data_IF_522843396314
#
_entry.id   IF_522843396314
#
_cell.length_a   1.000
_cell.length_b   1.000
_cell.length_c   1.000
_cell.angle_alpha   90.00
_cell.angle_beta   90.00
_cell.angle_gamma   90.00
#
_symmetry.space_group_name_H-M   'P 1'
#
loop_
_entity.id
_entity.type
_entity.pdbx_description
1 polymer ?
#
# COMPACT_ATOMS: atom_id res chain seq x y z
N UNK A 1 36.07 -39.08 -28.54
CA UNK A 1 37.37 -40.10 -28.23
C UNK A 1 37.34 -40.86 -26.15
N UNK A 2 37.03 -41.82 -26.37
CA UNK A 2 36.63 -42.10 -24.69
C UNK A 2 37.19 -41.56 -23.94
N UNK A 3 36.91 -41.78 -22.56
CA UNK A 3 36.66 -42.79 -21.67
C UNK A 3 35.78 -42.98 -20.31
N UNK A 4 34.92 -44.02 -20.37
CA UNK A 4 33.82 -44.21 -19.10
C UNK A 4 34.69 -44.92 -18.37
N UNK A 5 34.39 -44.95 -16.66
CA UNK A 5 34.50 -45.81 -15.56
C UNK A 5 33.52 -45.32 -14.61
N UNK A 6 32.75 -45.62 -14.29
CA UNK A 6 31.72 -47.13 -13.97
C UNK A 6 31.91 -47.57 -12.52
N UNK A 7 30.68 -47.94 -12.17
CA UNK A 7 30.64 -49.00 -10.73
C UNK A 7 30.63 -48.66 -9.33
N UNK A 8 29.58 -48.78 -8.20
CA UNK A 8 28.84 -49.57 -8.50
C UNK A 8 28.25 -49.43 -6.85
N UNK A 9 27.26 -50.27 -6.56
CA UNK A 9 26.29 -50.77 -4.78
C UNK A 9 25.91 -49.69 -4.38
N UNK A 10 24.48 -49.84 -4.41
CA UNK A 10 23.54 -50.69 -3.77
C UNK A 10 23.43 -51.01 -2.33
N UNK A 11 23.42 -51.00 -1.21
CA UNK A 11 22.63 -51.55 -0.70
C UNK A 11 20.86 -51.30 -0.04
N UNK A 12 20.09 -51.96 -0.25
CA UNK A 12 18.20 -52.08 0.50
C UNK A 12 18.74 -52.22 2.08
N UNK A 13 17.61 -52.02 2.69
CA UNK A 13 17.43 -52.09 3.84
C UNK A 13 16.04 -51.55 4.69
N UNK A 14 15.00 -52.32 4.36
CA UNK A 14 13.58 -52.87 4.48
C UNK A 14 13.42 -52.48 5.82
N UNK A 15 12.80 -51.63 6.67
CA UNK A 15 11.83 -52.33 7.86
C UNK A 15 10.22 -51.08 7.97
N UNK A 16 9.36 -51.24 6.91
CA UNK A 16 8.09 -52.24 7.56
C UNK A 16 7.86 -51.59 9.24
N UNK A 17 7.01 -50.98 9.67
CA UNK A 17 6.59 -50.74 10.58
C UNK A 17 4.70 -49.93 10.63
N UNK A 18 3.89 -50.79 10.05
CA UNK A 18 2.82 -49.51 9.98
C UNK A 18 1.77 -49.42 11.44
N UNK A 19 2.00 -48.25 11.67
CA UNK A 19 1.16 -47.88 13.02
C UNK A 19 -0.32 -47.33 12.60
N UNK A 20 -1.12 -48.41 12.06
CA UNK A 20 -2.61 -48.06 12.13
C UNK A 20 -2.84 -47.69 13.80
N UNK A 21 -3.32 -46.50 13.68
CA UNK A 21 -4.38 -45.45 14.91
C UNK A 21 -5.65 -45.55 14.30
N UNK A 22 -6.49 -46.73 14.60
CA UNK A 22 -8.13 -46.65 14.76
C UNK A 22 -8.32 -45.02 15.20
N UNK A 23 -9.08 -44.70 14.56
CA UNK A 23 -9.97 -43.41 15.29
C UNK A 23 -11.11 -44.17 16.49
N UNK A 24 -10.81 -44.31 17.73
CA UNK A 24 -11.62 -44.75 18.79
C UNK A 24 -11.46 -43.92 20.20
N UNK A 25 -12.10 -42.54 20.39
CA UNK A 25 -11.40 -42.20 21.65
C UNK A 25 -12.37 -40.84 21.57
N UNK A 26 -13.97 -41.33 22.74
CA UNK A 26 -14.82 -40.45 22.97
C UNK A 26 -13.87 -39.22 24.01
N UNK A 27 -15.10 -38.11 23.56
CA UNK A 27 -14.73 -37.07 24.17
C UNK A 27 -14.93 -37.22 25.91
N UNK A 28 -13.53 -36.61 26.79
CA UNK A 28 -13.64 -35.71 27.82
C UNK A 28 -12.82 -34.28 27.76
N UNK A 29 -13.84 -33.10 28.15
CA UNK A 29 -12.82 -32.14 28.23
C UNK A 29 -11.74 -31.82 29.00
N UNK A 30 -10.80 -31.27 28.10
CA UNK A 30 -9.48 -30.70 28.83
C UNK A 30 -9.27 -29.01 27.84
N UNK A 31 -9.38 -28.18 28.71
CA UNK A 31 -9.31 -26.21 28.56
C UNK A 31 -7.68 -26.22 27.57
N UNK A 32 -7.50 -26.57 26.81
CA UNK A 32 -5.85 -26.41 25.89
C UNK A 32 -6.45 -25.02 25.29
N UNK A 33 -5.67 -24.21 26.01
CA UNK A 33 -5.99 -22.73 25.27
C UNK A 33 -4.70 -22.07 24.36
N UNK A 34 -4.92 -23.25 23.44
CA UNK A 34 -3.86 -22.35 22.19
C UNK A 34 -3.91 -21.90 21.78
N UNK A 35 -2.50 -20.93 21.98
CA UNK A 35 -2.63 -19.78 21.76
C UNK A 35 -2.34 -19.97 20.06
N UNK A 36 -3.88 -18.94 19.47
CA UNK A 36 -4.03 -18.90 18.14
C UNK A 36 -2.65 -18.24 17.63
N UNK A 37 -2.08 -18.80 16.45
CA UNK A 37 -1.18 -18.29 15.90
C UNK A 37 -1.66 -17.09 15.11
N UNK A 38 -2.10 -15.91 15.23
CA UNK A 38 -2.56 -14.50 14.16
C UNK A 38 -1.74 -15.15 12.86
N UNK A 39 -2.55 -15.51 12.13
CA UNK A 39 -2.22 -15.74 10.70
C UNK A 39 -1.68 -14.08 10.54
N UNK A 40 -0.19 -13.57 9.95
CA UNK A 40 -0.09 -11.98 9.82
C UNK A 40 -1.13 -12.24 8.43
N UNK A 41 -2.31 -11.58 8.39
CA UNK A 41 -2.69 -11.05 6.88
C UNK A 41 -2.15 -10.55 6.06
N UNK A 42 -1.56 -10.43 5.44
CA UNK A 42 -0.92 -10.03 4.00
C UNK A 42 -1.81 -9.11 3.22
N UNK A 43 -1.65 -7.98 3.46
CA UNK A 43 -2.99 -6.86 2.88
C UNK A 43 -2.92 -7.16 1.39
N UNK A 44 -4.01 -7.09 0.89
CA UNK A 44 -4.57 -7.34 -0.44
C UNK A 44 -5.08 -6.18 -1.39
N UNK A 45 -4.25 -5.79 -2.60
CA UNK A 45 -5.23 -4.63 -3.40
C UNK A 45 -6.02 -4.89 -3.78
N UNK A 46 -6.77 -3.50 -3.66
CA UNK A 46 -8.15 -3.09 -3.27
C UNK A 46 -8.74 -3.23 -4.74
N UNK A 47 -9.54 -4.16 -5.07
CA UNK A 47 -10.63 -4.45 -6.52
C UNK A 47 -11.30 -3.12 -6.81
N UNK A 48 -11.54 -2.23 -6.32
CA UNK A 48 -12.19 -0.53 -6.40
C UNK A 48 -11.29 -0.36 -7.37
N UNK A 49 -12.52 0.65 -8.35
CA UNK A 49 -12.03 1.51 -9.39
C UNK A 49 -11.20 2.53 -8.66
N UNK A 50 -10.00 3.44 -9.03
CA UNK A 50 -9.08 4.59 -8.53
C UNK A 50 -9.70 5.24 -8.36
N UNK A 51 -11.12 6.24 -9.30
CA UNK A 51 -11.79 7.05 -8.90
C UNK A 51 -12.52 6.82 -8.40
N UNK A 52 -13.52 5.86 -7.67
CA UNK A 52 -14.10 5.73 -6.93
C UNK A 52 -13.30 5.91 -5.06
N UNK A 53 -11.86 4.98 -4.94
CA UNK A 53 -11.51 5.29 -3.88
C UNK A 53 -11.06 7.02 -3.31
N UNK A 54 -10.49 7.76 -4.60
CA UNK A 54 -10.03 8.85 -4.26
C UNK A 54 -11.56 10.09 -4.32
N UNK A 55 -12.43 9.58 -5.10
CA UNK A 55 -13.54 10.82 -4.79
C UNK A 55 -14.49 10.13 -3.70
N UNK A 56 -14.41 11.83 -2.98
CA UNK A 56 -14.84 11.80 -1.76
C UNK A 56 -13.75 11.27 -0.40
N UNK A 57 -13.10 10.87 -0.70
CA UNK A 57 -12.05 10.33 0.51
C UNK A 57 -11.68 11.48 1.17
N UNK A 58 -11.97 11.51 2.48
CA UNK A 58 -11.56 12.53 3.87
C UNK A 58 -10.35 11.88 4.31
N UNK A 59 -9.90 10.46 3.98
CA UNK A 59 -8.71 10.52 4.13
C UNK A 59 -6.85 10.89 3.81
N UNK A 60 -6.28 11.37 4.40
CA UNK A 60 -5.09 11.57 3.75
C UNK A 60 -4.53 10.52 2.74
N UNK A 61 -4.20 10.82 1.92
CA UNK A 61 -3.40 10.30 0.47
C UNK A 61 -2.44 11.13 0.58
N UNK A 62 -0.70 10.33 0.31
CA UNK A 62 0.47 10.89 0.28
C UNK A 62 1.36 10.23 -0.94
N UNK A 63 1.83 11.32 -1.30
CA UNK A 63 2.58 11.14 -2.70
C UNK A 63 3.99 10.81 -1.91
N UNK A 64 4.99 10.02 -2.70
CA UNK A 64 6.32 9.67 -1.92
C UNK A 64 6.77 9.10 -3.08
N UNK A 65 8.39 9.50 -3.37
CA UNK A 65 8.78 8.23 -4.12
C UNK A 65 9.12 7.03 -3.78
N UNK A 66 8.94 6.57 -2.62
CA UNK A 66 8.47 5.34 -1.91
C UNK A 66 8.17 5.11 -0.56
N UNK A 67 7.77 4.37 0.24
CA UNK A 67 7.35 4.51 1.30
C UNK A 67 8.38 4.49 2.08
N UNK A 68 9.50 4.25 1.88
CA UNK A 68 10.14 4.30 2.83
C UNK A 68 11.56 5.57 2.30
N UNK A 69 11.09 6.53 1.83
CA UNK A 69 11.22 7.54 1.50
C UNK A 69 11.66 9.29 2.30
N UNK A 70 12.58 9.25 3.31
CA UNK A 70 12.98 10.01 3.77
C UNK A 70 12.88 11.70 3.17
N UNK A 71 12.16 12.41 3.36
CA UNK A 71 11.77 13.66 2.81
C UNK A 71 12.09 15.00 4.49
N UNK A 72 13.48 15.75 3.74
CA UNK A 72 13.70 16.52 4.33
C UNK A 72 12.91 18.19 4.50
N UNK A 73 12.03 18.12 3.38
CA UNK A 73 10.78 19.10 2.97
C UNK A 73 9.53 18.00 3.77
N UNK A 74 9.72 17.04 4.18
CA UNK A 74 8.35 16.05 4.44
C UNK A 74 7.12 15.86 3.33
N UNK A 75 6.42 14.92 3.31
CA UNK A 75 5.67 14.04 2.57
C UNK A 75 4.47 14.67 2.16
N UNK A 76 4.27 14.96 0.92
CA UNK A 76 3.08 15.46 0.13
C UNK A 76 2.07 14.75 0.42
N UNK A 77 0.77 15.46 0.83
CA UNK A 77 -0.48 14.99 1.53
C UNK A 77 -1.73 15.52 1.11
N UNK A 78 -2.62 14.74 0.44
CA UNK A 78 -4.00 15.95 0.01
C UNK A 78 -5.33 14.66 0.84
N UNK A 79 -6.11 15.71 0.26
CA UNK A 79 -7.39 15.56 0.92
C UNK A 79 -7.95 15.85 0.10
N UNK A 80 -9.08 14.82 -0.23
CA UNK A 80 -10.19 14.79 -1.57
C UNK A 80 -11.72 15.04 -0.76
N UNK A 81 -12.28 16.30 -1.02
CA UNK A 81 -13.32 16.69 -0.15
C UNK A 81 -14.48 16.55 -0.89
N UNK A 82 -15.93 16.23 -0.72
CA UNK A 82 -17.36 16.39 -1.42
C UNK A 82 -17.31 17.75 -2.05
N UNK A 83 -17.83 17.97 -3.31
CA UNK A 83 -17.76 18.80 -4.29
C UNK A 83 -16.27 19.30 -5.02
N UNK A 84 -15.59 18.12 -5.31
CA UNK A 84 -14.41 18.13 -5.74
C UNK A 84 -13.20 19.37 -5.85
N UNK A 85 -13.26 19.12 -4.49
CA UNK A 85 -12.13 20.23 -3.75
C UNK A 85 -11.13 19.20 -3.34
N UNK A 86 -10.00 19.71 -3.13
CA UNK A 86 -8.87 19.63 -2.58
C UNK A 86 -8.09 20.15 -2.11
N UNK A 87 -7.61 19.58 -0.95
CA UNK A 87 -6.66 20.34 -0.04
C UNK A 87 -4.81 20.01 0.41
N UNK A 88 -3.83 20.48 0.52
CA UNK A 88 -2.92 20.25 -0.06
C UNK A 88 -2.11 20.15 1.41
N UNK A 89 -1.24 19.51 1.91
CA UNK A 89 -0.43 19.61 3.04
C UNK A 89 0.91 18.69 2.91
N UNK A 90 1.49 19.29 3.92
CA UNK A 90 3.02 18.56 4.27
C UNK A 90 3.04 18.14 5.18
N UNK A 91 3.32 16.58 5.63
CA UNK A 91 3.63 15.70 6.82
C UNK A 91 4.95 15.60 7.10
N UNK A 92 5.41 15.30 8.32
CA UNK A 92 6.40 14.87 8.81
C UNK A 92 6.67 13.57 8.40
N UNK A 93 5.67 12.67 8.83
CA UNK A 93 5.77 10.99 8.42
C UNK A 93 4.55 10.62 7.76
N UNK A 94 3.88 9.54 7.11
CA UNK A 94 2.86 9.14 7.51
C UNK A 94 2.27 9.08 8.44
N UNK A 95 0.90 9.52 8.65
CA UNK A 95 0.18 9.06 9.73
C UNK A 95 -1.34 8.04 9.45
N UNK A 96 -1.93 7.08 10.31
CA UNK A 96 -3.27 6.60 9.84
C UNK A 96 -4.52 7.60 9.42
N UNK A 97 -4.37 8.75 9.88
CA UNK A 97 -5.70 9.52 9.91
C UNK A 97 -5.03 11.36 9.68
N UNK A 98 -5.80 11.89 9.38
CA UNK A 98 -5.41 13.62 9.24
C UNK A 98 -5.63 13.89 10.62
N UNK A 99 -6.32 13.15 11.64
CA UNK A 99 -7.02 13.66 13.02
C UNK A 99 -5.91 13.32 13.87
N UNK A 100 -4.78 12.44 13.32
CA UNK A 100 -3.79 12.00 14.03
C UNK A 100 -2.98 12.57 14.00
N UNK A 101 -2.31 13.40 12.43
CA UNK A 101 -0.93 14.15 11.84
C UNK A 101 -1.41 15.52 12.68
N UNK A 102 -2.42 16.05 12.94
CA UNK A 102 -3.21 17.23 13.72
C UNK A 102 -2.88 17.33 15.24
N UNK A 103 -3.09 15.76 15.71
CA UNK A 103 -2.47 16.14 16.89
C UNK A 103 -1.28 15.78 17.72
N UNK A 104 -1.07 15.13 16.59
CA UNK A 104 0.69 14.80 16.54
C UNK A 104 1.38 16.69 16.12
N UNK A 105 0.92 17.73 15.57
CA UNK A 105 0.98 19.02 15.24
C UNK A 105 2.11 18.38 13.90
N UNK A 106 1.89 17.79 13.09
CA UNK A 106 2.82 16.91 12.23
C UNK A 106 2.47 17.39 10.55
N UNK A 107 1.29 17.85 10.64
CA UNK A 107 0.42 18.54 9.34
C UNK A 107 0.80 19.55 9.05
N UNK A 108 0.69 20.42 8.07
CA UNK A 108 1.30 22.02 7.48
C UNK A 108 0.16 22.31 6.66
N UNK A 109 -0.88 22.97 6.55
CA UNK A 109 -1.43 23.01 4.81
C UNK A 109 -0.82 23.62 4.12
N UNK A 110 -0.69 23.74 3.04
CA UNK A 110 0.25 24.55 1.98
C UNK A 110 -0.38 24.86 0.78
N UNK A 111 -1.45 24.29 0.93
CA UNK A 111 -2.13 24.48 -0.83
C UNK A 111 -3.82 24.42 -0.66
N UNK A 112 -4.85 24.64 -1.49
CA UNK A 112 -5.95 24.14 -1.79
C UNK A 112 -6.29 24.51 -3.18
N UNK A 113 -7.27 23.98 -3.46
CA UNK A 113 -7.96 23.77 -4.85
C UNK A 113 -8.71 23.26 -5.39
N UNK A 114 -9.08 22.61 -6.74
CA UNK A 114 -10.15 21.74 -7.23
C UNK A 114 -9.30 20.34 -7.68
N UNK A 115 -10.18 19.37 -7.55
CA UNK A 115 -9.15 18.49 -8.54
C UNK A 115 -10.39 17.39 -9.31
N UNK A 116 -10.19 17.21 -10.26
CA UNK A 116 -10.91 16.33 -11.38
C UNK A 116 -10.29 15.01 -11.75
N UNK A 117 -10.98 13.67 -11.90
CA UNK A 117 -10.45 12.66 -12.30
C UNK A 117 -10.54 12.31 -13.96
N UNK A 118 -10.27 12.44 -14.09
CA UNK A 118 -10.09 11.42 -15.97
C UNK A 118 -9.35 9.96 -16.01
N UNK A 119 -10.09 9.30 -17.39
CA UNK A 119 -8.94 8.29 -17.56
C UNK A 119 -8.34 8.30 -19.07
N UNK A 120 -6.94 8.03 -19.08
CA UNK A 120 -6.21 8.81 -20.13
C UNK A 120 -6.66 7.95 -21.33
N UNK A 121 -6.34 7.79 -22.40
CA UNK A 121 -6.22 6.24 -23.84
C UNK A 121 -5.75 5.02 -23.29
N UNK A 122 -4.82 5.41 -22.53
CA UNK A 122 -4.10 4.12 -21.74
C UNK A 122 -5.14 3.21 -20.81
N UNK A 123 -6.19 3.61 -20.21
CA UNK A 123 -7.14 3.60 -19.29
C UNK A 123 -6.84 3.00 -18.33
N UNK A 124 -5.88 4.21 -18.27
CA UNK A 124 -5.12 4.98 -16.37
C UNK A 124 -6.04 6.25 -16.09
N UNK A 125 -6.42 5.70 -14.55
CA UNK A 125 -6.74 6.95 -13.92
C UNK A 125 -5.60 7.98 -14.09
N UNK A 126 -6.33 9.08 -14.31
CA UNK A 126 -5.86 10.08 -14.01
C UNK A 126 -6.27 11.59 -13.35
N UNK A 127 -5.58 11.75 -12.05
CA UNK A 127 -6.09 12.72 -10.66
C UNK A 127 -5.60 13.84 -11.56
N UNK A 128 -5.86 15.11 -11.61
CA UNK A 128 -5.49 16.36 -11.52
C UNK A 128 -6.27 17.66 -10.95
N UNK A 129 -5.00 17.84 -10.07
CA UNK A 129 -5.03 18.87 -9.09
C UNK A 129 -4.88 20.51 -9.57
N UNK A 130 -5.73 20.84 -9.64
CA UNK A 130 -5.72 22.58 -9.50
C UNK A 130 -5.76 23.42 -8.47
N UNK A 131 -4.38 23.41 -7.85
CA UNK A 131 -4.25 24.63 -6.83
C UNK A 131 -3.51 25.79 -7.03
N UNK A 132 -3.55 26.75 -5.76
CA UNK A 132 -3.07 28.28 -5.44
C UNK A 132 -1.56 27.70 -4.53
N UNK A 133 -0.54 27.58 -5.06
CA UNK A 133 0.89 27.51 -3.46
C UNK A 133 0.96 28.64 -2.97
N UNK A 134 0.88 29.16 -2.29
CA UNK A 134 1.25 30.24 -1.25
C UNK A 134 1.00 31.90 -2.59
N UNK A 135 -0.22 31.33 -3.43
CA UNK A 135 -0.67 32.28 -4.04
C UNK A 135 -0.62 31.87 -5.44
N UNK A 136 0.42 31.50 -6.41
CA UNK A 136 0.90 31.11 -7.14
C UNK A 136 0.02 29.76 -7.74
N UNK A 137 -0.24 30.06 -9.06
CA UNK A 137 -1.36 28.89 -9.54
C UNK A 137 0.00 27.21 -10.00
N UNK A 138 -0.68 26.24 -9.40
CA UNK A 138 -0.10 25.18 -9.67
C UNK A 138 -1.04 23.58 -10.24
N UNK A 139 -0.30 23.72 -11.40
CA UNK A 139 -0.98 21.92 -11.63
C UNK A 139 -0.13 20.94 -11.58
N UNK A 140 -0.91 19.79 -10.82
CA UNK A 140 -0.47 18.63 -10.49
C UNK A 140 -1.08 17.07 -11.36
N UNK A 141 -0.39 16.44 -11.76
CA UNK A 141 -0.95 15.39 -12.54
C UNK A 141 -0.93 14.06 -12.17
N UNK A 142 -1.31 13.43 -11.42
CA UNK A 142 -1.06 12.38 -10.84
C UNK A 142 -2.08 10.62 -11.95
N UNK A 143 -0.76 10.19 -12.76
CA UNK A 143 -1.04 9.09 -13.15
C UNK A 143 -1.05 7.68 -12.68
N UNK A 144 -2.38 7.19 -11.92
CA UNK A 144 -2.16 5.80 -11.31
C UNK A 144 -2.04 4.54 -12.42
N UNK A 145 -1.32 3.73 -11.97
CA UNK A 145 -0.38 2.76 -12.55
C UNK A 145 -1.37 1.46 -11.80
N UNK A 146 -0.32 0.51 -11.84
CA UNK A 146 -0.77 -0.65 -10.64
C UNK A 146 -1.11 -0.64 -9.47
N UNK A 147 -2.36 -1.21 -8.63
CA UNK A 147 -2.47 -1.10 -7.19
C UNK A 147 -1.87 -1.50 -6.90
N UNK A 148 -1.05 -0.67 -5.19
CA UNK A 148 -0.44 -1.48 -4.12
C UNK A 148 -1.25 -1.75 -2.91
N UNK A 149 -0.48 -2.90 -2.18
CA UNK A 149 -1.12 -2.80 -0.90
C UNK A 149 0.18 -3.51 0.15
N UNK A 150 0.18 -2.32 1.14
CA UNK A 150 2.01 -3.64 1.77
C UNK A 150 1.87 -2.57 3.35
N UNK A 151 2.20 -3.70 4.31
CA UNK A 151 2.74 -2.76 5.50
C UNK A 151 3.94 -2.38 5.62
N UNK A 152 4.24 -1.15 6.70
CA UNK A 152 5.81 -0.79 6.49
C UNK A 152 5.34 0.29 8.03
N UNK A 153 6.01 0.20 8.72
CA UNK A 153 6.30 0.77 10.33
C UNK A 153 4.96 0.86 11.14
N UNK A 154 4.12 -0.29 11.14
CA UNK A 154 3.15 -0.57 11.78
C UNK A 154 1.64 0.00 11.01
N UNK A 155 1.69 0.59 9.82
CA UNK A 155 0.77 1.18 8.61
C UNK A 155 1.02 0.15 7.94
N UNK A 156 -0.61 -0.26 7.34
CA UNK A 156 -0.85 -0.92 5.78
C UNK A 156 -1.59 0.31 4.91
N UNK A 157 -0.70 0.63 3.81
CA UNK A 157 -0.64 1.43 3.18
C UNK A 157 -1.85 1.06 1.63
N UNK A 158 -2.51 1.50 1.27
CA UNK A 158 -3.33 0.84 0.20
C UNK A 158 -3.33 2.08 -1.35
N UNK A 159 -3.16 1.82 -2.32
CA UNK A 159 -3.29 3.49 -3.40
C UNK A 159 -2.58 2.13 -4.64
N UNK A 160 -1.86 3.51 -5.11
CA UNK A 160 -1.30 2.95 -6.47
C UNK A 160 0.08 3.22 -6.52
N UNK A 161 0.86 2.75 -7.69
CA UNK A 161 2.16 2.78 -8.46
C UNK A 161 1.71 4.36 -8.95
N UNK A 162 2.45 5.84 -9.23
CA UNK A 162 2.08 6.73 -9.67
C UNK A 162 3.19 7.61 -10.07
N UNK A 163 3.09 8.21 -11.83
CA UNK A 163 3.57 9.07 -11.64
C UNK A 163 3.13 10.31 -11.61
N UNK A 164 3.92 11.60 -11.12
CA UNK A 164 2.99 12.64 -10.88
C UNK A 164 4.43 13.68 -11.75
N UNK A 165 3.54 14.57 -12.34
CA UNK A 165 3.68 15.79 -13.04
C UNK A 165 3.63 17.01 -12.90
N UNK A 166 4.29 17.76 -12.42
CA UNK A 166 4.20 19.16 -12.17
C UNK A 166 5.18 20.53 -12.93
N UNK A 167 4.65 21.05 -13.60
CA UNK A 167 5.54 22.27 -14.58
C UNK A 167 5.97 21.17 -15.13
N UNK A 168 5.98 20.45 -15.89
CA UNK A 168 6.50 19.81 -16.92
C UNK A 168 7.27 18.04 -16.22
N UNK A 169 7.73 18.31 -15.32
CA UNK A 169 8.91 17.96 -14.24
C UNK A 169 7.84 16.42 -13.70
N UNK A 170 7.71 15.14 -14.40
CA UNK A 170 7.72 13.90 -13.98
C UNK A 170 8.33 12.62 -12.94
N UNK A 171 8.11 12.43 -11.88
CA UNK A 171 8.70 11.75 -10.90
C UNK A 171 7.54 10.55 -10.85
N UNK A 172 8.07 9.50 -10.80
CA UNK A 172 7.64 8.45 -10.49
C UNK A 172 7.69 7.82 -9.06
N UNK A 173 6.31 7.68 -8.32
CA UNK A 173 6.26 7.34 -6.95
C UNK A 173 5.19 6.17 -6.54
N UNK A 174 4.49 6.64 -4.97
CA UNK A 174 3.48 5.91 -4.90
C UNK A 174 2.64 6.58 -4.81
N UNK A 175 1.09 6.68 -4.79
CA UNK A 175 0.26 7.44 -4.10
C UNK A 175 -1.02 6.58 -3.46
N UNK A 176 -0.66 6.71 -1.82
CA UNK A 176 -1.28 5.84 -1.43
C UNK A 176 -1.71 6.56 0.15
N UNK A 177 -2.90 6.21 0.67
CA UNK A 177 -3.76 6.34 1.85
C UNK A 177 -2.72 5.23 2.75
N UNK A 178 -2.87 5.65 4.43
CA UNK A 178 -2.59 4.81 5.69
C UNK A 178 -3.56 4.43 6.17
N UNK A 179 -3.54 3.31 7.05
CA UNK A 179 -4.12 2.58 7.80
C UNK A 179 -3.22 2.09 9.12
N UNK A 180 -4.08 2.00 10.20
CA UNK A 180 -3.38 0.95 11.25
C UNK A 180 -3.69 -0.28 10.76
#
# INVERSE_FOLDING_TARGET
MMKKLKRLAIFVGVSILGLSLVLTGCAQSGTDTGRSVKKVSTPKVSKVAPSKQIRNSSQLWYFSKNLKYKSNSGIEAFIFTKGGTVRAYNVKKYYASYAAAKKAKGISKFGQGTYKLSVNKQKQTVVTLKMKLSGIPATYQFKLKKGLAKKYKGLTFYGFNAARTVDSDTVNGVFVQAKK
#
